data_IF_965775586297
#
_entry.id   IF_965775586297
#
_cell.length_a   1.000
_cell.length_b   1.000
_cell.length_c   1.000
_cell.angle_alpha   90.00
_cell.angle_beta   90.00
_cell.angle_gamma   90.00
#
_symmetry.space_group_name_H-M   'P 1'
#
loop_
_entity.id
_entity.type
_entity.pdbx_description
1 polymer ?
#
# COMPACT_ATOMS: atom_id res chain seq x y z
N UNK A 1 5.52 -0.06 3.69
CA UNK A 1 4.66 -1.18 2.25
C UNK A 1 5.40 -2.27 2.25
N UNK A 2 6.76 -2.58 1.60
CA UNK A 2 7.16 -3.41 0.77
C UNK A 2 7.83 -4.76 1.57
N UNK A 3 9.11 -4.46 3.10
CA UNK A 3 8.80 -5.02 4.06
C UNK A 3 7.63 -6.04 4.88
N UNK A 4 6.67 -5.13 4.86
CA UNK A 4 5.49 -5.73 5.88
C UNK A 4 5.02 -6.85 4.85
N UNK A 5 4.79 -6.70 3.53
CA UNK A 5 4.46 -7.44 2.45
C UNK A 5 5.14 -8.71 2.39
N UNK A 6 6.75 -8.35 2.43
CA UNK A 6 7.81 -9.40 2.19
C UNK A 6 7.32 -10.45 3.32
N UNK A 7 7.62 -10.14 4.70
CA UNK A 7 7.13 -10.30 5.67
C UNK A 7 5.66 -11.65 5.95
N UNK A 8 4.77 -10.86 5.33
CA UNK A 8 3.51 -11.79 4.43
C UNK A 8 3.53 -12.48 3.90
N UNK A 9 4.75 -12.58 3.26
CA UNK A 9 4.42 -13.66 2.13
C UNK A 9 5.03 -14.52 2.55
N UNK A 10 6.40 -14.50 3.44
CA UNK A 10 7.19 -15.46 3.94
C UNK A 10 6.02 -15.96 5.15
N UNK A 11 4.84 -15.42 5.74
CA UNK A 11 4.17 -16.22 7.05
C UNK A 11 2.80 -17.07 5.86
N UNK A 12 2.78 -16.71 5.13
CA UNK A 12 1.92 -17.42 3.91
C UNK A 12 2.41 -18.18 3.01
N UNK A 13 3.44 -18.34 3.44
CA UNK A 13 4.49 -19.18 2.37
C UNK A 13 3.62 -20.60 1.82
N UNK A 14 3.32 -21.34 2.87
CA UNK A 14 2.87 -22.69 2.76
C UNK A 14 0.74 -22.51 2.00
N UNK A 15 0.34 -21.06 2.78
CA UNK A 15 -1.25 -21.32 1.93
C UNK A 15 -0.99 -20.65 0.61
N UNK A 16 0.06 -20.19 0.28
CA UNK A 16 0.76 -19.77 -1.61
C UNK A 16 1.19 -21.15 -2.24
N UNK A 17 1.74 -21.83 -1.93
CA UNK A 17 2.31 -23.37 -1.80
C UNK A 17 1.21 -24.09 -2.28
N UNK A 18 0.34 -24.55 -1.49
CA UNK A 18 -0.87 -25.51 -1.54
C UNK A 18 -1.71 -24.60 -3.03
N UNK A 19 -1.90 -23.47 -2.81
CA UNK A 19 -2.71 -23.05 -4.34
C UNK A 19 -2.02 -23.20 -5.36
N UNK A 20 -0.65 -23.16 -5.41
CA UNK A 20 -0.07 -22.98 -6.66
C UNK A 20 -0.23 -24.86 -7.08
N UNK A 21 0.16 -25.62 -6.29
CA UNK A 21 -0.26 -27.36 -6.02
C UNK A 21 -1.53 -27.22 -6.35
N UNK A 22 -2.54 -26.72 -6.13
CA UNK A 22 -3.92 -27.03 -6.84
C UNK A 22 -4.18 -26.02 -8.30
N UNK A 23 -2.85 -25.67 -9.03
CA UNK A 23 -3.05 -25.10 -10.65
C UNK A 23 -3.37 -24.06 -10.54
N UNK A 24 -3.20 -23.03 -9.18
CA UNK A 24 -3.19 -21.36 -9.88
C UNK A 24 -1.64 -21.08 -10.00
N UNK A 25 -2.00 -19.85 -11.22
CA UNK A 25 -1.09 -19.51 -11.77
C UNK A 25 0.00 -18.41 -11.24
N UNK A 26 0.84 -18.17 -11.54
CA UNK A 26 2.35 -16.86 -11.19
C UNK A 26 1.19 -15.78 -11.41
N UNK A 27 0.11 -15.57 -11.93
CA UNK A 27 -0.27 -14.13 -12.67
C UNK A 27 -1.37 -14.18 -11.47
N UNK A 28 -2.03 -14.96 -11.32
CA UNK A 28 -3.33 -15.16 -9.96
C UNK A 28 -2.72 -14.62 -8.76
N UNK A 29 -1.69 -14.99 -8.48
CA UNK A 29 -1.40 -14.94 -6.96
C UNK A 29 -0.22 -13.52 -7.11
N UNK A 30 0.38 -13.09 -8.22
CA UNK A 30 0.94 -11.21 -8.69
C UNK A 30 -0.44 -10.33 -8.35
N UNK A 31 -1.47 -10.57 -8.95
CA UNK A 31 -2.79 -10.33 -9.05
C UNK A 31 -3.31 -9.71 -7.44
N UNK A 32 -3.34 -11.34 -6.74
CA UNK A 32 -3.59 -10.83 -5.45
C UNK A 32 -2.56 -9.75 -4.27
N UNK A 33 -1.67 -10.08 -4.63
CA UNK A 33 -0.78 -9.22 -3.72
C UNK A 33 -0.41 -7.76 -4.15
N UNK A 34 -0.62 -7.56 -5.86
CA UNK A 34 -0.67 -6.66 -6.13
C UNK A 34 -1.63 -5.68 -5.79
N UNK A 35 -3.19 -6.80 -5.62
CA UNK A 35 -4.63 -5.67 -5.00
C UNK A 35 -4.44 -5.34 -3.44
N UNK A 36 -4.03 -6.38 -2.84
CA UNK A 36 -4.03 -5.96 -1.60
C UNK A 36 -2.61 -5.10 -0.78
N UNK A 37 -1.59 -4.93 -1.90
CA UNK A 37 -0.65 -3.45 -2.09
C UNK A 37 -1.52 -2.69 -2.15
N UNK A 38 -2.59 -2.30 -3.65
CA UNK A 38 -3.25 -1.30 -3.87
C UNK A 38 -3.89 -1.35 -2.57
N UNK A 39 -4.74 -1.62 -2.35
CA UNK A 39 -5.50 -1.60 -1.27
C UNK A 39 -4.99 -0.71 0.06
N UNK A 40 -4.01 -1.38 0.41
CA UNK A 40 -3.02 -0.39 1.02
C UNK A 40 -2.65 0.67 1.53
N UNK A 41 -2.17 0.85 -0.04
CA UNK A 41 -1.94 2.39 -0.38
C UNK A 41 -3.16 3.78 -0.57
N UNK A 42 -4.60 2.85 -0.90
CA UNK A 42 -5.59 3.80 -1.57
C UNK A 42 -6.28 3.91 0.14
N UNK A 43 -5.86 3.29 0.88
CA UNK A 43 -6.33 3.57 2.53
C UNK A 43 -5.69 4.10 3.58
N UNK A 44 -3.98 4.44 3.31
CA UNK A 44 -3.10 4.69 3.14
C UNK A 44 -3.59 6.53 3.11
N UNK A 45 -3.60 6.61 1.76
CA UNK A 45 -3.85 8.14 0.68
C UNK A 45 -5.01 8.48 1.41
N UNK A 46 -6.49 7.94 1.53
CA UNK A 46 -7.37 8.13 2.03
C UNK A 46 -7.15 8.77 3.19
N UNK A 47 -6.91 8.44 3.95
CA UNK A 47 -6.37 8.67 5.59
C UNK A 47 -5.49 10.13 5.65
N UNK A 48 -4.33 9.64 4.55
CA UNK A 48 -3.51 10.81 4.54
C UNK A 48 -3.75 11.83 4.08
N UNK A 49 -4.67 12.01 3.25
CA UNK A 49 -5.48 13.37 3.02
C UNK A 49 -6.32 13.53 3.81
N UNK A 50 -7.28 12.99 4.32
CA UNK A 50 -7.71 13.45 5.61
C UNK A 50 -7.30 14.09 6.65
N UNK A 51 -6.24 13.51 7.17
CA UNK A 51 -5.54 13.67 8.05
C UNK A 51 -4.64 14.81 7.67
N UNK A 52 -4.04 15.36 6.65
CA UNK A 52 -3.52 16.32 6.31
C UNK A 52 -4.21 17.42 6.37
N UNK A 53 -5.68 17.37 5.74
CA UNK A 53 -6.51 18.09 5.86
C UNK A 53 -7.18 18.87 7.30
N UNK A 54 -6.95 18.10 8.31
CA UNK A 54 -7.63 18.16 9.58
C UNK A 54 -6.04 19.04 10.27
N UNK A 55 -4.72 18.65 9.95
CA UNK A 55 -3.85 19.22 10.49
C UNK A 55 -3.48 21.06 9.86
N UNK A 56 -3.95 20.63 8.43
CA UNK A 56 -4.48 22.22 7.82
C UNK A 56 -5.30 23.01 8.44
N UNK A 57 -6.41 23.07 8.88
CA UNK A 57 -7.17 23.35 9.39
C UNK A 57 -7.32 23.86 10.92
N UNK A 58 -6.34 22.74 11.95
CA UNK A 58 -5.91 23.13 13.17
C UNK A 58 -4.57 24.42 12.97
N UNK A 59 -3.68 24.30 12.03
CA UNK A 59 -2.43 25.20 11.89
C UNK A 59 -3.44 26.27 11.52
N UNK A 60 -4.51 26.19 10.91
CA UNK A 60 -4.94 27.58 10.35
C UNK A 60 -5.44 28.61 11.65
N UNK A 61 -6.45 27.74 12.37
CA UNK A 61 -6.91 28.41 13.70
C UNK A 61 -5.59 29.04 14.61
N UNK A 62 -4.27 27.83 14.64
CA UNK A 62 -3.41 28.76 15.35
C UNK A 62 -2.68 29.50 15.05
N UNK A 63 -2.57 30.14 13.71
CA UNK A 63 -1.96 30.82 12.37
C UNK A 63 -3.09 32.31 12.85
N UNK A 64 -4.56 31.57 12.84
CA UNK A 64 -5.16 33.28 13.35
C UNK A 64 -5.43 33.54 14.63
N UNK A 65 -5.08 33.31 15.03
CA UNK A 65 -5.08 33.00 16.38
C UNK A 65 -3.45 34.30 17.02
N UNK A 66 -2.58 34.11 16.04
CA UNK A 66 -1.73 34.21 16.72
C UNK A 66 -1.03 35.67 15.81
N UNK A 67 -2.25 36.40 14.75
CA UNK A 67 -1.91 37.17 13.82
C UNK A 67 -1.54 37.20 12.96
N UNK A 68 -1.11 35.80 12.55
CA UNK A 68 0.31 35.63 11.20
C UNK A 68 -0.80 34.78 10.36
N UNK A 69 -0.94 35.50 9.33
CA UNK A 69 -1.83 35.49 7.88
C UNK A 69 -1.17 34.36 7.42
N UNK A 70 -1.46 33.47 7.19
CA UNK A 70 -1.47 32.14 6.89
C UNK A 70 -2.99 31.04 6.58
N UNK A 71 -3.04 31.17 5.29
CA UNK A 71 -4.40 30.42 4.66
C UNK A 71 -3.90 29.19 4.06
N UNK A 72 -4.12 27.98 4.56
CA UNK A 72 -3.96 27.06 4.44
C UNK A 72 -4.75 27.02 3.41
N UNK A 73 -4.41 26.70 1.66
CA UNK A 73 -5.33 26.19 0.53
C UNK A 73 -5.21 24.81 0.21
N UNK A 74 -6.31 24.17 0.55
CA UNK A 74 -6.24 22.66 -0.18
C UNK A 74 -6.44 22.51 -1.40
N UNK A 75 -5.78 22.48 -2.53
CA UNK A 75 -6.20 22.80 -3.91
C UNK A 75 -6.74 21.29 -4.43
N UNK A 76 -7.32 21.14 -5.41
CA UNK A 76 -7.82 19.91 -6.14
C UNK A 76 -6.70 18.90 -6.56
N UNK A 77 -6.12 20.13 -7.34
CA UNK A 77 -4.36 19.63 -7.52
C UNK A 77 -3.69 19.15 -6.71
N UNK A 78 -3.75 19.47 -5.50
CA UNK A 78 -2.44 19.15 -4.45
C UNK A 78 -3.39 17.26 -3.99
N UNK A 79 -4.82 17.18 -3.74
CA UNK A 79 -5.37 15.93 -3.48
C UNK A 79 -5.64 15.07 -4.86
N UNK A 80 -4.98 15.34 -6.45
CA UNK A 80 -4.83 14.48 -7.28
C UNK A 80 -3.36 14.28 -7.51
N UNK A 81 -2.70 15.40 -6.87
CA UNK A 81 -0.87 14.46 -6.69
C UNK A 81 -1.08 13.87 -5.96
N UNK A 82 -1.47 13.89 -4.11
CA UNK A 82 -1.08 13.22 -3.54
C UNK A 82 -1.97 11.44 -3.63
N UNK A 83 -2.92 11.70 -4.05
CA UNK A 83 -3.72 10.19 -4.31
C UNK A 83 -3.03 9.58 -5.65
N UNK A 84 -2.15 10.36 -6.90
CA UNK A 84 -1.28 9.83 -7.97
C UNK A 84 -0.16 9.05 -7.22
N UNK A 85 0.19 9.71 -6.54
CA UNK A 85 1.68 9.57 -5.91
C UNK A 85 1.68 8.46 -5.04
N UNK A 86 0.45 8.31 -3.72
CA UNK A 86 0.32 6.95 -3.08
C UNK A 86 -0.16 5.71 -3.53
N UNK A 87 -0.93 5.89 -5.04
CA UNK A 87 -1.22 4.66 -5.99
C UNK A 87 0.01 4.62 -6.70
N UNK A 88 1.11 5.20 -7.12
CA UNK A 88 2.43 4.75 -7.82
C UNK A 88 3.37 4.33 -6.89
N UNK A 89 3.17 4.83 -5.27
CA UNK A 89 4.18 4.12 -4.50
C UNK A 89 3.88 2.89 -3.96
N UNK A 90 2.41 2.67 -3.68
CA UNK A 90 1.51 1.08 -3.84
C UNK A 90 2.04 0.31 -4.64
N UNK A 91 1.88 0.48 -5.98
CA UNK A 91 2.38 -0.51 -6.85
C UNK A 91 3.41 -0.83 -6.72
N UNK A 92 4.69 0.25 -6.75
CA UNK A 92 5.63 0.21 -7.35
C UNK A 92 6.42 -0.47 -6.03
N UNK A 93 5.69 -0.45 -4.49
CA UNK A 93 6.86 -0.93 -3.74
C UNK A 93 6.17 -2.76 -3.52
N UNK A 94 4.78 -2.90 -3.98
CA UNK A 94 4.06 -4.06 -3.81
C UNK A 94 4.45 -4.88 -4.91
N UNK A 95 4.86 -4.17 -6.00
CA UNK A 95 5.50 -5.29 -7.11
C UNK A 95 6.75 -6.30 -6.87
N UNK A 96 7.89 -5.85 -6.08
CA UNK A 96 8.59 -6.68 -6.08
C UNK A 96 8.59 -8.53 -4.66
N UNK A 97 7.42 -8.11 -3.49
CA UNK A 97 6.97 -8.77 -2.97
C UNK A 97 5.86 -10.22 -3.64
N UNK A 98 5.03 -9.26 -4.50
CA UNK A 98 3.92 -9.57 -5.24
C UNK A 98 5.03 -10.89 -6.43
N UNK A 99 5.71 -10.60 -6.74
CA UNK A 99 6.47 -11.49 -7.82
C UNK A 99 7.67 -12.69 -6.84
N UNK A 100 8.10 -12.04 -5.95
CA UNK A 100 8.68 -12.93 -4.97
C UNK A 100 7.69 -14.39 -4.50
N UNK A 101 5.99 -13.85 -4.30
CA UNK A 101 5.31 -14.69 -4.09
C UNK A 101 4.88 -15.54 -5.02
N UNK A 102 4.58 -15.25 -6.38
CA UNK A 102 4.61 -15.54 -7.42
C UNK A 102 5.80 -16.60 -8.31
N UNK A 103 6.49 -16.74 -7.33
CA UNK A 103 8.01 -17.28 -7.91
C UNK A 103 8.44 -18.54 -6.96
N UNK A 104 7.49 -18.13 -6.09
CA UNK A 104 7.70 -19.42 -5.06
C UNK A 104 7.68 -20.77 -5.64
N UNK A 105 8.32 -22.15 -5.51
CA UNK A 105 7.99 -23.33 -6.27
C UNK A 105 7.28 -24.27 -4.83
N UNK A 106 6.33 -24.35 -5.58
CA UNK A 106 5.05 -25.70 -4.85
C UNK A 106 6.06 -26.52 -3.36
N UNK A 107 7.07 -26.87 -4.24
CA UNK A 107 8.05 -28.24 -3.91
C UNK A 107 8.35 -27.71 -2.16
N UNK A 108 8.91 -26.54 -2.63
CA UNK A 108 9.77 -25.74 -1.32
C UNK A 108 8.62 -25.39 -0.68
N UNK A 109 7.62 -24.90 -0.89
CA UNK A 109 6.73 -24.32 -0.16
C UNK A 109 6.03 -25.08 0.96
N UNK A 110 6.06 -26.62 0.53
CA UNK A 110 5.08 -27.68 1.23
C UNK A 110 6.45 -28.29 2.04
N UNK A 111 7.52 -28.04 1.85
CA UNK A 111 8.66 -28.97 2.51
C UNK A 111 9.44 -28.10 3.91
N UNK A 112 8.82 -26.79 4.16
CA UNK A 112 8.86 -26.36 5.66
C UNK A 112 7.95 -26.54 6.53
N UNK A 113 8.37 -27.54 7.58
CA UNK A 113 7.30 -28.02 8.33
C UNK A 113 6.41 -27.17 8.54
#
# INVERSE_FOLDING_TARGET
IMNIMLVSVIERTREIGLRKAMGARKADIMIQFLTESALLSLFGGILGIGLGWLIAFIVGQIAAASNANIVPVVGLDAVLMATLFSAAVGLFFGLYPANRAASLQPVEALRYE
#
